data_IF_906707589185
#
_entry.id   IF_906707589185
#
_cell.length_a   1.000
_cell.length_b   1.000
_cell.length_c   1.000
_cell.angle_alpha   90.00
_cell.angle_beta   90.00
_cell.angle_gamma   90.00
#
_symmetry.space_group_name_H-M   'P 1'
#
loop_
_entity.id
_entity.type
_entity.pdbx_description
1 polymer ?
#
# COMPACT_ATOMS: atom_id res chain seq x y z
N UNK A 1 21.64 9.01 -0.77
CA UNK A 1 21.18 8.40 -1.78
C UNK A 1 22.60 7.69 -2.26
N UNK A 2 23.81 7.26 -1.77
CA UNK A 2 24.32 6.25 -2.50
C UNK A 2 23.72 4.34 -2.92
N UNK A 3 23.29 3.83 -1.83
CA UNK A 3 22.02 2.88 -2.40
C UNK A 3 21.42 2.88 -3.64
N UNK A 4 20.41 4.19 -3.47
CA UNK A 4 19.87 4.30 -5.01
C UNK A 4 20.63 3.90 -6.17
N UNK A 5 22.02 4.97 -6.26
CA UNK A 5 22.82 4.87 -7.03
C UNK A 5 23.40 3.63 -7.68
N UNK A 6 23.61 3.12 -6.50
CA UNK A 6 24.05 1.43 -6.63
C UNK A 6 23.11 0.23 -7.00
N UNK A 7 21.38 0.49 -7.37
CA UNK A 7 20.58 0.45 -6.85
C UNK A 7 19.43 0.45 -8.49
N UNK A 8 19.74 0.61 -9.80
CA UNK A 8 19.27 1.34 -10.48
C UNK A 8 17.75 0.47 -11.23
N UNK A 9 17.50 -1.23 -10.58
CA UNK A 9 16.54 -1.18 -10.54
C UNK A 9 15.30 -0.20 -9.73
N UNK A 10 15.26 0.37 -9.33
CA UNK A 10 14.21 1.36 -7.87
C UNK A 10 14.46 2.87 -9.23
N UNK A 11 13.27 3.28 -9.82
CA UNK A 11 12.69 4.69 -10.51
C UNK A 11 12.32 5.13 -9.48
N UNK A 12 13.03 6.26 -9.24
CA UNK A 12 12.54 7.21 -8.03
C UNK A 12 11.44 8.33 -9.35
N UNK A 13 10.15 8.15 -8.82
CA UNK A 13 9.26 9.21 -8.96
C UNK A 13 8.48 10.51 -8.29
N UNK A 14 9.46 11.91 -8.53
CA UNK A 14 9.20 12.92 -8.03
C UNK A 14 8.17 13.60 -7.61
N UNK A 15 7.86 13.95 -6.71
CA UNK A 15 6.00 14.29 -6.65
C UNK A 15 6.60 15.82 -5.53
N UNK A 16 5.37 16.53 -6.54
CA UNK A 16 5.52 18.36 -5.46
C UNK A 16 5.13 17.63 -4.53
N UNK A 17 5.28 18.63 -3.44
CA UNK A 17 5.05 18.82 -2.11
C UNK A 17 3.97 19.16 -1.83
N UNK A 18 3.09 18.69 -0.74
CA UNK A 18 1.96 18.78 0.11
C UNK A 18 0.43 18.18 -1.06
N UNK A 19 1.22 17.22 -1.88
CA UNK A 19 0.24 16.91 -3.47
C UNK A 19 -0.39 15.28 -3.28
N UNK A 20 -0.70 15.11 -1.96
CA UNK A 20 -1.57 13.24 -1.43
C UNK A 20 -2.00 12.93 -2.19
N UNK A 21 -2.52 13.61 -3.39
CA UNK A 21 -3.95 13.32 -3.71
C UNK A 21 -3.53 12.37 -5.31
N UNK A 22 -2.17 13.17 -5.44
CA UNK A 22 -1.23 11.77 -6.76
C UNK A 22 -0.65 10.72 -6.36
N UNK A 23 -0.07 11.19 -4.85
CA UNK A 23 0.60 9.99 -4.20
C UNK A 23 -0.01 8.36 -4.49
N UNK A 24 0.25 7.71 -5.33
CA UNK A 24 -0.77 6.59 -4.99
C UNK A 24 -0.67 5.76 -3.44
N UNK A 25 0.56 5.77 -3.09
CA UNK A 25 0.63 4.86 -1.90
C UNK A 25 -0.19 5.79 -0.63
N UNK A 26 -0.22 7.03 -0.44
CA UNK A 26 -1.05 7.78 0.41
C UNK A 26 -2.58 7.64 0.26
N UNK A 27 -3.10 7.52 -1.25
CA UNK A 27 -3.95 7.20 -1.36
C UNK A 27 -4.69 5.99 -0.98
N UNK A 28 -3.84 4.79 -1.12
CA UNK A 28 -4.48 3.25 -0.67
C UNK A 28 -4.35 3.77 1.13
N UNK A 29 -3.40 3.95 1.73
CA UNK A 29 -3.54 4.67 3.39
C UNK A 29 -4.70 5.10 3.98
N UNK A 30 -5.00 6.02 2.64
CA UNK A 30 -6.36 6.85 3.02
C UNK A 30 -7.71 5.94 2.54
N UNK A 31 -7.88 5.04 1.91
CA UNK A 31 -8.81 4.44 1.71
C UNK A 31 -8.70 3.37 2.83
N UNK A 32 -7.87 2.53 3.03
CA UNK A 32 -7.45 1.80 4.65
C UNK A 32 -8.26 2.46 5.48
N UNK A 33 -7.88 3.79 5.93
CA UNK A 33 -8.16 4.67 6.86
C UNK A 33 -9.36 4.83 6.94
N UNK A 34 -10.17 5.33 5.78
CA UNK A 34 -11.44 5.55 6.06
C UNK A 34 -12.51 4.26 6.07
N UNK A 35 -11.91 3.24 5.55
CA UNK A 35 -12.88 2.45 5.76
C UNK A 35 -12.70 0.83 6.99
N UNK A 36 -11.65 0.92 7.24
CA UNK A 36 -11.27 -0.02 8.14
C UNK A 36 -11.15 0.66 9.72
N UNK A 37 -9.92 2.06 9.60
CA UNK A 37 -9.44 2.47 11.15
C UNK A 37 -10.90 3.15 11.79
N UNK A 38 -11.33 4.26 10.85
CA UNK A 38 -11.82 5.34 11.12
C UNK A 38 -13.35 4.81 11.63
N UNK A 39 -13.78 3.95 11.55
CA UNK A 39 -14.50 3.67 11.69
C UNK A 39 -15.43 3.24 13.46
N UNK A 40 -13.99 2.65 13.88
CA UNK A 40 -13.29 2.06 15.36
C UNK A 40 -14.08 1.14 15.30
N UNK A 41 -14.59 0.11 14.58
CA UNK A 41 -15.45 -0.87 14.59
C UNK A 41 -15.14 -2.22 15.42
N UNK A 42 -13.77 -1.86 15.93
CA UNK A 42 -12.84 -3.38 16.32
C UNK A 42 -12.40 -2.93 17.84
N UNK A 43 -12.34 -4.14 18.27
CA UNK A 43 -13.05 -3.96 20.16
C UNK A 43 -11.69 -4.27 20.36
N UNK A 44 -10.46 -5.05 19.39
CA UNK A 44 -9.13 -5.47 19.69
C UNK A 44 -8.26 -5.17 18.48
N UNK A 45 -7.19 -5.27 19.04
CA UNK A 45 -5.92 -5.31 18.15
C UNK A 45 -5.91 -6.34 16.42
N UNK A 46 -6.30 -7.93 17.32
CA UNK A 46 -6.31 -8.77 16.32
C UNK A 46 -7.91 -8.33 15.83
N UNK A 47 -8.79 -8.26 15.76
CA UNK A 47 -9.74 -8.03 14.96
C UNK A 47 -9.43 -7.12 13.36
N UNK A 48 -8.44 -5.85 14.02
CA UNK A 48 -8.28 -4.82 13.31
C UNK A 48 -6.91 -4.78 12.34
N UNK A 49 -6.35 -5.91 12.57
CA UNK A 49 -5.86 -6.38 11.89
C UNK A 49 -5.74 -7.39 11.03
N UNK A 50 -6.60 -8.30 11.11
CA UNK A 50 -7.55 -9.31 10.30
C UNK A 50 -8.19 -8.61 9.37
N UNK A 51 -8.64 -7.14 9.28
CA UNK A 51 -9.56 -6.79 8.74
C UNK A 51 -8.48 -5.76 7.97
N UNK A 52 -7.49 -5.17 8.48
CA UNK A 52 -6.13 -4.72 7.22
C UNK A 52 -5.91 -5.45 6.41
N UNK A 53 -5.89 -7.26 7.38
CA UNK A 53 -4.75 -8.05 5.91
C UNK A 53 -6.17 -8.20 4.54
N UNK A 54 -7.38 -8.51 5.07
CA UNK A 54 -8.09 -8.69 4.31
C UNK A 54 -8.41 -7.58 3.65
N UNK A 55 -8.70 -5.92 3.73
CA UNK A 55 -8.90 -4.73 2.73
C UNK A 55 -7.10 -5.27 1.88
N UNK A 56 -6.08 -4.92 2.38
CA UNK A 56 -5.07 -5.37 1.55
C UNK A 56 -4.95 -6.58 0.26
N UNK A 57 -5.22 -7.70 0.68
CA UNK A 57 -5.60 -8.86 0.16
C UNK A 57 -7.00 -8.18 -1.77
N UNK A 58 -7.59 -7.97 -0.75
CA UNK A 58 -8.99 -7.38 -2.00
C UNK A 58 -8.42 -6.40 -2.59
N UNK A 59 -7.76 -5.24 -2.11
CA UNK A 59 -6.86 -4.00 -2.96
C UNK A 59 -5.74 -4.43 -3.78
N UNK A 60 -5.08 -5.73 -3.64
CA UNK A 60 -3.90 -6.07 -4.39
C UNK A 60 -4.31 -6.36 -5.65
N UNK A 61 -3.89 -6.04 -6.77
CA UNK A 61 -3.88 -5.81 -8.35
C UNK A 61 -3.24 -6.58 -8.50
N UNK A 62 -2.71 -7.73 -7.90
CA UNK A 62 -2.15 -9.20 -8.37
C UNK A 62 -2.59 -10.07 -7.31
N UNK A 63 -3.92 -10.54 -8.12
CA UNK A 63 -5.44 -11.72 -7.64
C UNK A 63 -3.72 -12.84 -7.24
N UNK A 64 -3.96 -13.12 -5.97
CA UNK A 64 -3.37 -14.65 -5.79
C UNK A 64 -1.95 -14.38 -6.26
N UNK A 65 -0.91 -14.22 -4.96
CA UNK A 65 0.26 -15.45 -4.93
C UNK A 65 1.27 -15.80 -6.34
N UNK A 66 1.19 -15.15 -7.04
CA UNK A 66 1.87 -15.84 -8.45
C UNK A 66 3.28 -14.55 -8.84
N UNK A 67 3.65 -13.50 -7.52
CA UNK A 67 5.08 -12.72 -7.97
C UNK A 67 6.13 -13.19 -8.33
N UNK A 68 6.27 -14.61 -8.88
CA UNK A 68 7.41 -15.40 -9.71
C UNK A 68 7.05 -15.78 -10.95
N UNK A 69 6.39 -15.62 -11.73
CA UNK A 69 5.83 -15.90 -13.19
C UNK A 69 5.16 -15.31 -14.04
N UNK A 70 5.25 -13.68 -13.64
CA UNK A 70 5.42 -12.79 -14.91
C UNK A 70 6.51 -12.61 -15.59
N UNK A 71 7.02 -13.20 -16.73
CA UNK A 71 8.08 -13.24 -17.16
C UNK A 71 7.70 -11.62 -18.18
N UNK A 72 8.40 -10.65 -18.28
CA UNK A 72 8.80 -9.83 -19.30
C UNK A 72 8.86 -10.64 -20.79
#
# INVERSE_FOLDING_TARGET
QSWLADNPKFILIFQPVYSPWINKIELLWHKLHETVTRNHQCHSMVSLLKRVRYFMYTVSPFLGNGYGIAKM
#
